data_IF_693157111156
#
_entry.id   IF_693157111156
#
_cell.length_a   1.000
_cell.length_b   1.000
_cell.length_c   1.000
_cell.angle_alpha   90.00
_cell.angle_beta   90.00
_cell.angle_gamma   90.00
#
_symmetry.space_group_name_H-M   'P 1'
#
loop_
_entity.id
_entity.type
_entity.pdbx_description
1 polymer ?
#
# COMPACT_ATOMS: atom_id res chain seq x y z
N UNK A 1 6.58 -10.74 11.61
CA UNK A 1 6.38 -11.64 10.99
C UNK A 1 6.54 -10.42 9.35
N UNK A 2 5.97 -9.64 9.48
CA UNK A 2 5.60 -8.67 8.19
C UNK A 2 6.81 -7.84 8.05
N UNK A 3 6.99 -6.96 9.15
CA UNK A 3 8.00 -5.37 8.60
C UNK A 3 9.59 -5.63 10.02
N UNK A 4 9.25 -6.95 10.66
CA UNK A 4 10.68 -6.76 11.01
C UNK A 4 12.35 -6.45 10.38
N UNK A 5 12.93 -5.99 10.81
CA UNK A 5 13.86 -4.78 10.03
C UNK A 5 14.99 -6.06 9.64
N UNK A 6 15.09 -7.27 9.52
CA UNK A 6 15.87 -8.07 9.68
C UNK A 6 15.14 -9.42 8.88
N UNK A 7 14.06 -9.72 9.84
CA UNK A 7 13.62 -11.21 9.63
C UNK A 7 12.29 -11.24 8.88
N UNK A 8 11.66 -9.48 8.77
CA UNK A 8 10.06 -9.37 8.68
C UNK A 8 9.96 -9.84 6.42
N UNK A 9 9.34 -10.28 6.63
CA UNK A 9 8.46 -10.80 4.83
C UNK A 9 9.18 -9.48 3.89
N UNK A 10 8.40 -8.17 4.44
CA UNK A 10 8.54 -7.45 3.24
C UNK A 10 9.52 -6.58 3.38
N UNK A 11 10.53 -6.83 4.80
CA UNK A 11 12.09 -5.81 4.75
C UNK A 11 12.72 -7.19 4.01
N UNK A 12 12.80 -8.20 3.79
CA UNK A 12 13.71 -9.03 2.91
C UNK A 12 13.97 -8.72 2.01
N UNK A 13 15.49 -8.72 1.15
CA UNK A 13 15.70 -8.57 0.02
C UNK A 13 15.48 -9.59 -1.04
N UNK A 14 14.57 -10.66 -1.23
CA UNK A 14 14.17 -11.87 -1.46
C UNK A 14 12.65 -10.95 -2.91
N UNK A 15 12.55 -11.47 -3.80
CA UNK A 15 11.46 -11.10 -4.90
C UNK A 15 10.53 -11.13 -4.41
N UNK A 16 9.66 -10.95 -4.13
CA UNK A 16 8.10 -10.63 -3.62
C UNK A 16 7.43 -11.16 -4.59
N UNK A 17 7.48 -10.28 -5.52
CA UNK A 17 6.19 -9.64 -6.68
C UNK A 17 6.99 -10.27 -8.08
N UNK A 18 5.97 -10.54 -8.99
CA UNK A 18 6.41 -10.80 -10.45
C UNK A 18 6.43 -12.39 -10.61
N UNK A 19 6.03 -12.89 -11.63
CA UNK A 19 6.34 -13.67 -12.06
C UNK A 19 7.52 -15.04 -11.15
N UNK A 20 8.14 -14.74 -10.85
CA UNK A 20 9.00 -15.76 -9.61
C UNK A 20 9.15 -16.03 -8.18
N UNK A 21 8.08 -14.96 -8.69
CA UNK A 21 7.21 -13.74 -6.49
C UNK A 21 6.78 -14.90 -6.24
N UNK A 22 5.99 -14.26 -4.87
CA UNK A 22 4.78 -15.19 -4.02
C UNK A 22 3.92 -14.46 -4.54
N UNK A 23 3.53 -13.34 -5.47
CA UNK A 23 2.42 -12.35 -6.04
C UNK A 23 2.63 -12.21 -7.33
N UNK A 24 1.46 -12.49 -8.07
CA UNK A 24 1.50 -11.78 -9.54
C UNK A 24 -0.13 -10.63 -9.54
N UNK A 25 0.33 -9.73 -9.93
CA UNK A 25 -0.56 -8.06 -9.70
C UNK A 25 -0.54 -8.36 -11.20
N UNK A 26 -1.95 -6.90 -11.40
CA UNK A 26 -2.73 -6.58 -12.43
C UNK A 26 -1.05 -6.06 -13.65
N UNK A 27 -0.58 -5.60 -12.63
CA UNK A 27 0.57 -4.52 -13.60
C UNK A 27 1.32 -5.34 -14.21
N UNK A 28 1.82 -6.79 -13.97
CA UNK A 28 2.58 -7.25 -14.37
C UNK A 28 1.91 -8.22 -15.61
N UNK A 29 0.40 -8.43 -15.72
CA UNK A 29 -0.11 -9.15 -16.71
C UNK A 29 -0.33 -7.98 -18.21
N UNK A 30 -0.30 -6.88 -18.14
CA UNK A 30 -0.36 -5.64 -19.04
C UNK A 30 -0.18 -4.38 -18.85
N UNK A 31 0.53 -3.80 -19.76
CA UNK A 31 0.40 -2.35 -19.59
C UNK A 31 -0.70 -1.47 -19.70
N UNK A 32 -1.99 -2.09 -19.63
CA UNK A 32 -3.42 -1.66 -20.21
C UNK A 32 -3.72 -0.90 -18.83
N UNK A 33 -3.34 -2.14 -18.09
CA UNK A 33 -3.90 -1.57 -16.67
C UNK A 33 -3.57 0.19 -15.79
N UNK A 34 -1.67 0.53 -15.82
CA UNK A 34 -1.38 1.73 -15.73
C UNK A 34 -1.66 2.72 -16.82
N UNK A 35 -1.79 2.91 -18.57
CA UNK A 35 -2.40 3.42 -19.15
C UNK A 35 -3.89 3.82 -18.78
N UNK A 36 -4.66 3.05 -18.00
CA UNK A 36 -6.34 3.00 -17.78
C UNK A 36 -5.94 4.21 -16.60
N UNK A 37 -4.99 3.86 -15.59
CA UNK A 37 -5.25 4.57 -14.53
C UNK A 37 -4.47 6.05 -14.64
N UNK A 38 -3.59 6.08 -16.05
CA UNK A 38 -2.87 7.27 -16.78
C UNK A 38 -4.18 8.04 -17.03
N UNK A 39 -4.59 7.80 -17.72
CA UNK A 39 -5.67 8.10 -18.20
C UNK A 39 -6.81 8.83 -17.15
N UNK A 40 -7.40 8.49 -16.49
CA UNK A 40 -8.07 9.03 -15.04
C UNK A 40 -7.37 10.05 -14.57
N UNK A 41 -6.19 9.87 -14.31
CA UNK A 41 -4.93 10.93 -13.45
C UNK A 41 -5.01 12.14 -14.77
N UNK A 42 -4.76 12.07 -15.71
CA UNK A 42 -5.21 13.11 -16.90
C UNK A 42 -6.90 14.15 -17.15
N UNK A 43 -7.62 13.28 -17.08
CA UNK A 43 -8.92 13.68 -16.69
C UNK A 43 -9.29 14.22 -15.74
N UNK A 44 -8.79 14.30 -14.40
CA UNK A 44 -8.55 14.66 -12.86
C UNK A 44 -7.74 15.51 -12.90
N UNK A 45 -6.81 16.13 -13.54
CA UNK A 45 -5.86 16.98 -13.87
C UNK A 45 -6.60 18.05 -14.73
N UNK A 46 -7.01 17.73 -15.79
CA UNK A 46 -7.87 18.63 -16.65
C UNK A 46 -9.28 19.06 -16.02
N UNK A 47 -9.99 18.42 -15.40
CA UNK A 47 -11.07 18.90 -14.13
C UNK A 47 -10.95 20.22 -13.50
N UNK A 48 -9.87 19.49 -12.82
CA UNK A 48 -8.88 20.91 -12.11
C UNK A 48 -8.83 21.85 -12.45
N UNK A 49 -8.53 22.14 -14.26
CA UNK A 49 -8.33 23.63 -14.56
C UNK A 49 -6.37 22.74 -14.51
N UNK A 50 -5.90 22.03 -14.89
CA UNK A 50 -4.60 22.09 -15.18
C UNK A 50 -3.40 22.34 -14.24
N UNK A 51 -3.54 22.44 -13.17
CA UNK A 51 -3.47 22.86 -12.35
C UNK A 51 -1.59 22.67 -12.54
N UNK A 52 -0.46 23.88 -12.54
CA UNK A 52 1.01 23.31 -12.15
C UNK A 52 1.53 22.63 -11.31
N UNK A 53 2.52 21.71 -11.49
CA UNK A 53 2.92 20.88 -10.60
C UNK A 53 2.11 19.84 -9.85
N UNK A 54 0.98 19.33 -10.90
CA UNK A 54 0.13 17.98 -10.26
C UNK A 54 1.01 16.89 -9.68
N UNK A 55 1.17 16.28 -8.73
CA UNK A 55 1.30 15.27 -8.11
C UNK A 55 1.23 13.98 -7.99
N UNK A 56 1.65 13.24 -8.57
CA UNK A 56 1.09 11.86 -8.51
C UNK A 56 2.44 10.81 -7.22
N UNK A 57 0.95 10.50 -5.98
CA UNK A 57 2.10 9.98 -5.24
C UNK A 57 1.57 8.71 -5.05
N UNK A 58 2.43 7.66 -5.35
CA UNK A 58 2.48 6.29 -5.03
C UNK A 58 2.56 5.76 -3.38
N UNK A 59 2.34 4.85 -3.22
CA UNK A 59 2.71 4.11 -1.89
C UNK A 59 2.54 3.10 -1.71
N UNK A 60 3.54 2.23 -2.33
CA UNK A 60 3.92 0.40 -2.09
C UNK A 60 3.71 0.23 -3.53
N UNK A 61 5.02 0.71 -4.59
CA UNK A 61 4.47 0.96 -6.05
C UNK A 61 5.28 -0.55 -6.35
N UNK A 62 6.03 -1.48 -5.41
CA UNK A 62 6.13 -2.71 -6.19
C UNK A 62 7.77 -2.52 -6.14
N UNK A 63 7.29 -3.41 -7.78
CA UNK A 63 8.81 -3.03 -8.84
C UNK A 63 8.77 -1.97 -9.83
N UNK A 64 7.44 -1.16 -9.84
CA UNK A 64 7.45 0.79 -10.12
C UNK A 64 6.65 0.49 -11.91
N UNK A 65 6.08 -0.93 -11.95
CA UNK A 65 5.66 -1.28 -13.62
C UNK A 65 4.43 0.05 -13.75
N UNK A 66 3.63 0.33 -12.52
CA UNK A 66 2.63 0.77 -12.76
C UNK A 66 2.77 2.13 -13.00
N UNK A 67 4.03 3.16 -12.48
CA UNK A 67 4.61 4.12 -12.22
C UNK A 67 4.75 4.55 -13.92
N UNK A 68 5.99 2.96 -14.34
CA UNK A 68 6.23 3.07 -16.04
C UNK A 68 4.96 3.46 -17.10
N UNK A 69 4.20 2.65 -16.95
CA UNK A 69 3.20 2.45 -17.85
C UNK A 69 2.15 3.97 -17.42
N UNK A 70 1.96 4.45 -16.52
CA UNK A 70 1.07 5.52 -16.33
C UNK A 70 2.40 7.01 -16.76
N UNK A 71 3.70 6.95 -16.61
CA UNK A 71 4.51 7.75 -16.98
C UNK A 71 4.58 7.72 -18.73
N UNK A 72 4.42 6.57 -19.22
CA UNK A 72 4.14 6.23 -20.95
C UNK A 72 3.48 7.00 -21.59
N UNK A 73 2.18 6.42 -20.67
CA UNK A 73 0.86 7.62 -21.48
C UNK A 73 1.02 9.16 -21.06
N UNK A 74 1.40 9.90 -20.09
CA UNK A 74 1.97 11.24 -20.06
C UNK A 74 2.52 11.28 -20.88
N UNK A 75 3.54 10.70 -21.73
CA UNK A 75 4.44 10.93 -22.39
C UNK A 75 3.67 10.92 -23.71
N UNK A 76 3.43 9.62 -24.32
CA UNK A 76 2.56 9.46 -25.24
C UNK A 76 1.63 10.86 -25.18
N UNK A 77 0.89 11.57 -24.41
CA UNK A 77 -0.06 12.63 -24.65
C UNK A 77 0.48 14.20 -24.33
N UNK A 78 2.07 13.61 -24.16
CA UNK A 78 2.79 15.54 -24.49
C UNK A 78 2.58 16.19 -23.04
N UNK A 79 2.02 15.72 -21.94
CA UNK A 79 1.90 16.11 -20.71
C UNK A 79 2.53 16.24 -19.66
N UNK A 80 3.49 15.07 -19.81
CA UNK A 80 4.18 14.54 -18.37
C UNK A 80 5.25 15.58 -18.10
N UNK A 81 5.57 16.66 -18.46
CA UNK A 81 6.11 17.75 -17.79
C UNK A 81 5.26 18.85 -17.05
N UNK A 82 4.09 18.34 -16.91
CA UNK A 82 2.86 19.14 -16.22
C UNK A 82 2.74 18.35 -14.74
N UNK A 83 3.36 17.11 -14.69
CA UNK A 83 3.18 16.40 -13.53
C UNK A 83 4.78 16.29 -13.10
N UNK A 84 4.39 15.67 -11.29
CA UNK A 84 5.71 15.48 -10.14
C UNK A 84 5.35 14.45 -10.09
N UNK A 85 5.55 12.55 -10.14
CA UNK A 85 5.50 11.14 -10.14
C UNK A 85 6.40 11.13 -8.41
N UNK A 86 5.60 10.98 -7.62
CA UNK A 86 6.69 10.42 -6.35
C UNK A 86 6.35 9.22 -6.15
N UNK A 87 7.27 8.37 -5.44
CA UNK A 87 6.93 6.83 -5.28
C UNK A 87 7.34 7.76 -3.61
N UNK A 88 6.83 6.40 -2.92
CA UNK A 88 6.91 6.50 -1.41
C UNK A 88 7.36 5.06 -1.23
N UNK A 89 8.75 4.32 -1.06
CA UNK A 89 9.43 3.52 -0.84
C UNK A 89 9.96 2.85 0.45
N UNK A 90 9.93 2.66 1.39
CA UNK A 90 10.51 2.70 2.58
C UNK A 90 12.26 1.78 2.06
N UNK A 91 12.23 0.43 1.81
CA UNK A 91 12.76 -0.40 1.29
C UNK A 91 14.27 -0.03 0.00
N UNK A 92 14.95 0.64 0.60
CA UNK A 92 16.17 0.83 -0.05
C UNK A 92 16.83 -0.24 -1.34
N UNK A 93 16.43 -1.32 -1.45
CA UNK A 93 16.58 -2.12 -2.08
C UNK A 93 15.70 -2.70 -3.11
N UNK A 94 14.35 -2.35 -3.16
CA UNK A 94 13.39 -2.64 -4.13
C UNK A 94 13.45 -0.98 -4.42
N UNK A 95 13.62 0.62 -3.90
CA UNK A 95 13.93 1.42 -4.36
C UNK A 95 14.95 1.59 -5.73
N UNK A 96 15.87 0.83 -5.00
CA UNK A 96 17.03 0.16 -6.49
C UNK A 96 16.96 -0.08 -7.71
N UNK A 97 16.00 -1.62 -7.49
CA UNK A 97 15.44 -2.31 -8.10
C UNK A 97 14.29 -0.74 -9.47
N UNK A 98 13.40 -0.17 -8.67
CA UNK A 98 12.39 0.65 -9.29
C UNK A 98 13.04 1.63 -9.96
N UNK A 99 14.68 2.12 -9.66
CA UNK A 99 15.21 3.36 -10.17
C UNK A 99 15.95 2.68 -11.33
N UNK A 100 16.56 1.37 -11.56
CA UNK A 100 16.50 0.47 -13.11
C UNK A 100 15.55 0.87 -13.95
N UNK A 101 14.40 0.23 -13.45
CA UNK A 101 13.25 -0.08 -14.56
C UNK A 101 12.85 1.21 -14.60
N UNK A 102 12.79 2.49 -14.24
CA UNK A 102 12.22 3.87 -14.37
C UNK A 102 13.25 4.87 -14.88
N UNK A 103 14.55 4.05 -15.44
CA UNK A 103 15.70 5.16 -15.72
C UNK A 103 14.91 6.48 -16.73
N UNK A 104 14.78 5.89 -18.21
CA UNK A 104 13.88 6.87 -18.98
C UNK A 104 12.82 7.64 -18.41
N UNK A 105 12.41 7.68 -17.11
CA UNK A 105 11.68 8.78 -16.16
C UNK A 105 11.84 9.38 -15.02
N UNK A 106 13.61 9.14 -15.20
CA UNK A 106 14.10 9.48 -14.07
C UNK A 106 13.74 10.94 -13.61
N UNK A 107 14.14 11.72 -14.35
CA UNK A 107 13.94 13.45 -14.20
C UNK A 107 12.25 13.38 -14.01
N UNK A 108 11.39 12.78 -13.81
CA UNK A 108 9.82 13.02 -13.48
C UNK A 108 9.68 12.29 -12.12
N UNK A 109 10.40 11.42 -11.46
CA UNK A 109 10.52 10.66 -10.26
C UNK A 109 11.23 11.09 -9.37
N UNK A 110 10.78 11.27 -7.89
CA UNK A 110 11.46 11.25 -6.49
C UNK A 110 10.83 10.35 -5.90
N UNK A 111 11.66 9.61 -4.84
CA UNK A 111 11.83 9.05 -4.26
C UNK A 111 11.83 9.10 -2.73
N UNK A 112 10.76 8.83 -1.70
CA UNK A 112 10.80 9.27 -0.18
C UNK A 112 10.97 7.82 0.15
N UNK A 113 10.92 7.76 1.38
CA UNK A 113 11.09 6.98 2.29
C UNK A 113 9.55 6.44 3.12
N UNK A 114 9.11 7.74 3.38
CA UNK A 114 7.90 7.55 4.46
C UNK A 114 7.21 9.26 3.56
N UNK A 115 5.70 8.68 3.48
CA UNK A 115 5.15 10.03 3.85
C UNK A 115 4.71 11.60 4.32
N UNK A 116 5.31 11.07 5.29
CA UNK A 116 6.02 12.25 6.38
C UNK A 116 6.89 13.33 5.99
N UNK A 117 7.67 13.02 5.02
CA UNK A 117 8.73 13.35 3.74
C UNK A 117 8.12 14.47 3.53
N UNK A 118 6.81 14.23 2.71
CA UNK A 118 6.16 15.17 1.74
C UNK A 118 5.63 16.10 2.95
N UNK A 119 5.39 17.36 2.08
CA UNK A 119 4.67 18.87 2.55
C UNK A 119 3.31 18.03 1.87
N UNK A 120 2.49 19.13 2.39
CA UNK A 120 1.17 19.13 1.51
C UNK A 120 0.77 19.51 0.15
N UNK A 121 0.05 19.24 -1.04
CA UNK A 121 0.37 18.97 -2.03
C UNK A 121 -0.77 18.58 -3.10
N UNK A 122 -0.83 19.47 -3.58
CA UNK A 122 -2.11 19.48 -4.95
C UNK A 122 -1.99 18.22 -5.97
N UNK A 123 -2.77 16.94 -6.19
CA UNK A 123 -2.47 15.92 -7.02
C UNK A 123 -3.29 14.96 -6.96
N UNK A 124 -2.57 13.77 -6.74
CA UNK A 124 -3.12 12.20 -6.84
C UNK A 124 -2.44 11.47 -5.86
N UNK A 125 -3.30 10.42 -4.70
CA UNK A 125 -2.65 9.65 -4.30
C UNK A 125 -2.74 8.50 -4.73
N UNK A 126 -2.11 7.55 -4.82
CA UNK A 126 -2.13 5.87 -5.31
C UNK A 126 -1.95 4.64 -4.32
N UNK A 127 -2.40 3.85 -4.54
CA UNK A 127 -1.86 2.52 -3.81
C UNK A 127 -2.95 1.80 -4.70
N UNK A 128 -2.16 0.50 -4.96
CA UNK A 128 -2.57 -0.53 -5.10
C UNK A 128 -2.23 -1.96 -4.85
N UNK A 129 -3.32 -3.11 -3.72
CA UNK A 129 -3.03 -4.20 -3.35
C UNK A 129 -1.83 -3.79 -1.65
N UNK A 130 -2.05 -2.59 -1.20
CA UNK A 130 -0.88 -2.03 -0.29
C UNK A 130 -1.89 -2.52 1.18
N UNK A 131 -3.48 -1.95 1.46
CA UNK A 131 -3.68 -2.19 2.70
C UNK A 131 -4.00 -3.49 3.00
N UNK A 132 -4.36 -4.34 2.00
CA UNK A 132 -3.93 -6.20 2.39
C UNK A 132 -2.54 -6.37 2.99
N UNK A 133 -1.12 -5.46 2.73
CA UNK A 133 0.05 -6.02 3.13
C UNK A 133 -0.21 -5.67 4.56
N UNK A 134 -0.74 -4.63 5.16
CA UNK A 134 -1.21 -4.27 6.57
C UNK A 134 -1.13 -5.49 7.64
N UNK A 135 -0.56 -5.12 8.97
CA UNK A 135 -0.61 -6.28 9.71
C UNK A 135 -2.45 -6.00 10.50
N UNK A 136 -2.65 -7.34 10.44
CA UNK A 136 -4.64 -7.46 11.28
C UNK A 136 -4.13 -8.01 12.81
N UNK A 137 -5.10 -8.30 13.64
CA UNK A 137 -5.72 -8.57 14.54
C UNK A 137 -6.78 -9.99 14.18
N UNK A 138 -6.37 -11.13 14.21
CA UNK A 138 -7.43 -11.96 14.48
C UNK A 138 -8.48 -11.95 15.61
N UNK A 139 -9.47 -12.16 15.14
CA UNK A 139 -10.29 -12.14 16.09
C UNK A 139 -11.54 -12.60 16.25
N UNK A 140 -11.76 -13.98 17.14
CA UNK A 140 -12.90 -15.03 17.15
C UNK A 140 -13.94 -14.79 18.37
N UNK A 141 -15.24 -14.96 18.01
CA UNK A 141 -16.23 -14.78 18.48
C UNK A 141 -16.72 -16.49 19.05
N UNK A 142 -16.35 -16.73 20.46
CA UNK A 142 -16.98 -17.87 21.23
C UNK A 142 -17.94 -17.18 22.47
N UNK A 143 -18.05 -17.58 23.31
CA UNK A 143 -18.74 -16.75 24.46
C UNK A 143 -18.35 -15.52 24.74
N UNK A 144 -17.33 -15.13 24.18
CA UNK A 144 -16.91 -13.82 24.19
C UNK A 144 -16.07 -13.59 23.14
N UNK A 145 -15.60 -11.91 22.82
CA UNK A 145 -14.64 -11.32 21.90
C UNK A 145 -13.08 -12.62 22.49
N UNK A 146 -13.00 -12.76 21.72
CA UNK A 146 -11.34 -13.07 21.69
C UNK A 146 -10.35 -12.67 20.68
N UNK A 147 -9.30 -12.77 20.79
CA UNK A 147 -8.41 -12.60 19.99
C UNK A 147 -7.34 -13.90 19.66
N UNK A 148 -6.88 -14.34 18.74
CA UNK A 148 -6.20 -14.86 18.56
C UNK A 148 -4.53 -14.99 18.21
N UNK A 149 -3.97 -15.79 18.94
CA UNK A 149 -2.45 -15.37 18.80
C UNK A 149 -1.71 -17.00 18.67
N UNK A 150 -0.48 -16.38 17.97
CA UNK A 150 0.40 -17.80 17.86
C UNK A 150 1.52 -17.59 18.53
N UNK A 151 1.51 -18.98 19.57
CA UNK A 151 2.53 -20.16 20.06
C UNK A 151 3.51 -20.49 20.01
N UNK A 152 4.20 -21.11 20.30
CA UNK A 152 5.86 -21.82 19.49
C UNK A 152 5.97 -23.35 20.93
N UNK A 153 5.68 -24.20 20.85
CA UNK A 153 6.16 -25.15 21.62
C UNK A 153 7.62 -25.83 22.13
N UNK A 154 8.23 -25.70 21.07
CA UNK A 154 10.08 -25.77 21.00
C UNK A 154 9.79 -26.56 19.56
N UNK A 155 8.52 -27.17 18.98
CA UNK A 155 9.03 -27.60 17.63
C UNK A 155 7.63 -27.06 16.93
N UNK A 156 6.52 -26.75 17.03
CA UNK A 156 5.43 -26.10 16.44
C UNK A 156 4.51 -24.80 16.03
N UNK A 157 4.78 -24.03 15.45
CA UNK A 157 3.75 -22.83 16.13
C UNK A 157 2.12 -23.59 16.27
N UNK A 158 1.63 -22.78 17.05
CA UNK A 158 0.18 -23.31 17.00
C UNK A 158 -0.78 -21.98 17.69
N UNK A 159 -2.06 -21.80 17.44
CA UNK A 159 -3.27 -20.81 18.00
C UNK A 159 -3.12 -21.28 19.09
N UNK A 160 -3.33 -19.99 19.92
CA UNK A 160 -4.40 -19.66 21.17
C UNK A 160 -5.59 -18.65 21.37
N UNK A 161 -6.49 -18.77 21.84
CA UNK A 161 -7.33 -17.85 22.52
C UNK A 161 -6.78 -16.93 23.25
N UNK A 162 -6.43 -15.80 23.53
CA UNK A 162 -6.17 -14.83 24.77
C UNK A 162 -6.95 -14.01 24.66
N UNK A 163 -7.34 -13.07 25.52
CA UNK A 163 -7.86 -11.47 25.52
C UNK A 163 -7.34 -10.66 24.76
N UNK A 164 -8.16 -9.38 24.25
CA UNK A 164 -8.16 -8.62 23.32
C UNK A 164 -6.84 -7.91 23.54
N UNK A 165 -5.91 -8.18 23.01
CA UNK A 165 -4.39 -7.01 23.09
C UNK A 165 -4.69 -5.44 23.14
N UNK A 166 -6.19 -4.65 22.33
CA UNK A 166 -6.16 -4.06 22.36
C UNK A 166 -7.48 -3.56 22.91
N UNK A 167 -8.44 -2.04 23.89
CA UNK A 167 -9.54 -2.02 23.56
C UNK A 167 -10.21 -1.42 22.04
N UNK A 168 -9.32 -0.98 22.05
CA UNK A 168 -10.50 -0.43 20.16
C UNK A 168 -10.11 -1.68 19.45
N UNK A 169 -9.90 -2.77 19.33
CA UNK A 169 -10.63 -4.02 18.68
C UNK A 169 -12.10 -4.35 18.76
N UNK A 170 -12.53 -3.58 20.26
CA UNK A 170 -14.53 -4.06 20.76
C UNK A 170 -14.53 -2.42 19.87
N UNK A 171 -14.05 -1.60 20.34
CA UNK A 171 -14.65 -0.04 19.75
C UNK A 171 -14.83 -0.15 18.21
N UNK A 172 -14.14 -0.86 17.43
CA UNK A 172 -14.05 -0.98 15.86
C UNK A 172 -15.24 -1.45 15.60
N UNK A 173 -15.71 -2.52 16.28
CA UNK A 173 -16.88 -3.62 15.81
C UNK A 173 -18.23 -2.92 16.85
N UNK A 174 -17.91 -1.75 17.44
CA UNK A 174 -19.13 -1.12 17.69
C UNK A 174 -19.55 -0.02 17.05
N UNK A 175 -18.20 0.76 16.96
CA UNK A 175 -18.26 2.13 15.48
C UNK A 175 -18.63 1.50 14.37
N UNK A 176 -18.92 0.33 13.42
CA UNK A 176 -19.28 0.10 12.74
C UNK A 176 -20.90 -0.84 12.86
N UNK A 177 -21.08 -1.13 13.86
CA UNK A 177 -22.32 -1.44 14.51
C UNK A 177 -22.23 -3.32 14.00
N UNK A 178 -20.72 -3.76 14.05
CA UNK A 178 -20.98 -5.36 13.61
C UNK A 178 -21.19 -5.87 15.07
N UNK A 179 -22.04 -6.92 14.70
CA UNK A 179 -22.45 -8.63 15.55
C UNK A 179 -21.42 -9.55 15.16
N UNK A 180 -20.89 -10.11 15.61
CA UNK A 180 -20.15 -11.45 15.06
C UNK A 180 -21.16 -12.53 15.77
N UNK A 181 -21.36 -13.34 14.69
CA UNK A 181 -22.11 -14.82 15.32
C UNK A 181 -21.05 -15.42 15.92
N UNK A 182 -21.49 -16.35 16.70
CA UNK A 182 -20.83 -17.79 17.86
C UNK A 182 -19.88 -18.19 16.42
N UNK A 183 -19.11 -18.43 17.17
CA UNK A 183 -17.33 -19.44 16.34
C UNK A 183 -17.36 -18.61 15.10
N UNK A 184 -17.63 -17.14 14.72
CA UNK A 184 -17.28 -16.63 13.35
C UNK A 184 -15.81 -16.20 13.77
N UNK A 185 -15.17 -16.04 12.96
CA UNK A 185 -13.48 -15.92 12.96
C UNK A 185 -13.60 -14.64 11.53
N UNK A 186 -12.80 -13.50 12.24
CA UNK A 186 -12.66 -12.48 11.10
C UNK A 186 -10.93 -11.45 12.00
N UNK A 187 -11.00 -10.71 10.63
CA UNK A 187 -9.66 -9.91 10.86
C UNK A 187 -9.89 -8.19 11.39
N UNK A 188 -9.54 -7.33 11.46
CA UNK A 188 -9.24 -6.51 11.97
C UNK A 188 -8.10 -5.15 11.84
N UNK A 189 -8.07 -4.39 10.75
CA UNK A 189 -7.07 -3.80 10.23
C UNK A 189 -7.08 -2.51 11.12
N UNK A 190 -6.76 -2.50 12.19
CA UNK A 190 -6.44 -0.71 13.17
C UNK A 190 -6.11 0.11 12.66
N UNK A 191 -4.80 -0.08 11.07
CA UNK A 191 -4.15 0.60 10.86
C UNK A 191 -4.62 1.80 10.00
N UNK A 192 -5.21 0.91 8.97
CA UNK A 192 -6.22 1.54 8.09
C UNK A 192 -6.73 3.17 8.15
N UNK A 193 -7.22 3.41 9.05
CA UNK A 193 -7.94 4.72 9.99
C UNK A 193 -6.84 5.65 9.76
N UNK A 194 -5.31 5.19 10.83
CA UNK A 194 -4.73 5.91 10.72
C UNK A 194 -3.87 6.59 9.75
N UNK A 195 -3.53 5.20 8.49
CA UNK A 195 -3.29 5.33 7.32
C UNK A 195 -3.69 6.80 6.71
N UNK A 196 -5.29 6.64 6.46
CA UNK A 196 -5.81 7.42 5.74
C UNK A 196 -5.86 9.07 6.55
N UNK A 197 -6.08 8.91 7.87
CA UNK A 197 -5.82 10.04 8.58
C UNK A 197 -4.25 11.21 8.16
N UNK A 198 -3.18 10.16 7.88
CA UNK A 198 -2.08 10.84 7.37
C UNK A 198 -1.89 11.09 5.87
N UNK A 199 -2.58 10.32 4.74
CA UNK A 199 -3.15 10.60 3.57
C UNK A 199 -3.58 11.87 3.62
N UNK A 200 -4.49 11.98 4.04
CA UNK A 200 -5.70 13.10 3.67
C UNK A 200 -4.91 14.58 4.57
N UNK A 201 -4.16 14.76 5.28
CA UNK A 201 -3.33 15.82 6.13
C UNK A 201 -1.71 16.18 4.86
N UNK A 202 -2.52 15.01 3.55
CA UNK A 202 -0.93 15.61 2.44
C UNK A 202 -1.51 15.99 1.16
N UNK A 203 -2.79 15.56 1.15
CA UNK A 203 -3.94 16.27 -0.20
C UNK A 203 -4.47 17.92 1.11
#
# INVERSE_FOLDING_TARGET
ALYDPEYGYYSSQKQRIGKNGDFYTSQHVHKLFGFMIGKQIHEMWEIMNKPDNFKIVEIGAGEGYMCKDICEYLLHKNIIESFKYIIIEPNRFVQKKQKILLENYSKYINWFSSLNDLKMFSGCLLSNELLDSFPVHIIEMKNKLYEVYVDFDGSFFFEILGNLSKPKLREYLDEFSITLPQDYRTEINLRIKDWLNSVNKKL
#
